data_IF_397728303846
#
_entry.id   IF_397728303846
#
_cell.length_a   1.000
_cell.length_b   1.000
_cell.length_c   1.000
_cell.angle_alpha   90.00
_cell.angle_beta   90.00
_cell.angle_gamma   90.00
#
_symmetry.space_group_name_H-M   'P 1'
#
loop_
_entity.id
_entity.type
_entity.pdbx_description
1 polymer ?
#
# COMPACT_ATOMS: atom_id res chain seq x y z
N UNK A 1 7.60 -3.69 12.05
CA UNK A 1 6.69 -4.36 10.96
C UNK A 1 5.51 -3.73 10.47
N UNK A 2 4.95 -2.30 11.33
CA UNK A 2 4.35 -1.11 9.96
C UNK A 2 5.49 -0.56 8.88
N UNK A 3 6.58 -0.18 8.79
CA UNK A 3 7.08 0.34 8.30
C UNK A 3 7.63 -0.60 6.94
N UNK A 4 7.49 -1.78 7.19
CA UNK A 4 7.62 -3.04 5.90
C UNK A 4 6.42 -2.71 5.07
N UNK A 5 5.33 -2.93 5.89
CA UNK A 5 4.26 -2.79 5.27
C UNK A 5 3.50 -1.75 4.27
N UNK A 6 4.22 -0.34 4.99
CA UNK A 6 3.99 0.99 3.92
C UNK A 6 4.68 0.73 3.25
N UNK A 7 6.25 0.49 3.26
CA UNK A 7 7.17 0.51 1.69
C UNK A 7 6.16 -0.69 1.07
N UNK A 8 6.01 -1.73 1.21
CA UNK A 8 4.98 -2.52 0.10
C UNK A 8 4.15 -2.05 -0.49
N UNK A 9 2.77 -0.96 0.13
CA UNK A 9 1.76 -0.53 -0.18
C UNK A 9 2.77 0.50 -0.75
N UNK A 10 3.44 1.76 -0.67
CA UNK A 10 3.98 2.41 -1.59
C UNK A 10 4.57 1.69 -2.94
N UNK A 11 5.54 0.52 -2.57
CA UNK A 11 6.50 0.31 -4.01
C UNK A 11 6.00 -0.99 -4.63
N UNK A 12 5.07 -1.93 -4.39
CA UNK A 12 4.46 -3.05 -4.69
C UNK A 12 2.91 -2.36 -5.14
N UNK A 13 1.82 -2.28 -4.20
CA UNK A 13 0.24 -2.04 -4.67
C UNK A 13 0.05 -0.34 -5.02
N UNK A 14 1.06 0.43 -5.37
CA UNK A 14 1.07 1.72 -5.71
C UNK A 14 -0.37 2.45 -5.40
N UNK A 15 -0.17 2.44 -3.93
CA UNK A 15 -1.12 2.79 -2.57
C UNK A 15 -0.35 4.22 -2.68
N UNK A 16 0.18 5.44 -3.59
CA UNK A 16 0.93 6.68 -3.19
C UNK A 16 0.72 7.33 -4.40
N UNK A 17 -0.11 8.34 -4.49
CA UNK A 17 -0.37 9.31 -5.26
C UNK A 17 0.39 10.04 -6.02
N UNK A 18 1.67 10.33 -5.60
CA UNK A 18 2.97 10.47 -5.96
C UNK A 18 3.56 10.00 -6.66
N UNK A 19 3.32 8.83 -6.51
CA UNK A 19 4.18 7.86 -7.62
C UNK A 19 3.27 6.92 -8.55
N UNK A 20 1.82 7.42 -8.07
CA UNK A 20 1.03 6.38 -8.98
C UNK A 20 1.10 4.83 -8.96
N UNK A 21 0.04 4.60 -9.12
CA UNK A 21 0.04 2.82 -9.71
C UNK A 21 1.28 2.15 -10.33
N UNK A 22 2.45 2.50 -10.10
CA UNK A 22 3.48 1.68 -10.61
C UNK A 22 4.04 0.72 -9.16
N UNK A 23 4.42 -0.60 -10.41
CA UNK A 23 5.10 -1.34 -9.07
C UNK A 23 6.91 -1.24 -9.42
N UNK A 24 7.45 -0.75 -8.41
CA UNK A 24 8.87 -0.04 -8.18
C UNK A 24 9.55 -1.14 -7.86
N UNK A 25 8.76 -2.44 -6.59
CA UNK A 25 9.64 -3.33 -6.08
C UNK A 25 9.28 -4.93 -7.30
N UNK A 26 10.15 -5.55 -7.81
CA UNK A 26 10.08 -6.57 -8.04
C UNK A 26 10.00 -8.01 -7.03
N UNK A 27 9.33 -9.00 -7.50
CA UNK A 27 8.57 -9.74 -6.55
C UNK A 27 10.15 -10.59 -6.00
N UNK A 28 10.17 -10.86 -4.98
CA UNK A 28 11.57 -11.38 -4.15
C UNK A 28 10.82 -12.85 -4.16
N UNK A 29 11.47 -14.03 -4.70
CA UNK A 29 11.24 -15.19 -4.16
C UNK A 29 12.16 -15.56 -3.39
N UNK A 30 11.45 -16.42 -1.62
CA UNK A 30 12.22 -16.09 -0.85
C UNK A 30 13.14 -17.93 -1.29
N UNK A 31 12.45 -18.59 -2.55
CA UNK A 31 13.77 -20.40 -2.83
C UNK A 31 14.41 -19.89 -3.47
N UNK A 32 14.23 -18.34 -4.33
CA UNK A 32 15.23 -18.57 -5.71
C UNK A 32 16.56 -17.87 -4.90
N UNK A 33 16.35 -17.18 -3.58
CA UNK A 33 17.65 -16.40 -2.81
C UNK A 33 19.24 -17.47 -2.64
N UNK A 34 19.13 -18.15 -2.95
CA UNK A 34 19.88 -19.62 -2.42
C UNK A 34 21.20 -19.08 -2.87
N UNK A 35 22.53 -18.49 -1.70
CA UNK A 35 23.64 -18.95 -2.45
C UNK A 35 24.86 -18.86 -3.24
N UNK A 36 24.22 -17.92 -3.95
CA UNK A 36 25.07 -17.76 -5.20
C UNK A 36 25.39 -16.44 -6.06
N UNK A 37 24.63 -15.63 -5.94
CA UNK A 37 24.61 -14.62 -6.70
C UNK A 37 24.69 -13.60 -6.40
N UNK A 38 25.39 -12.18 -6.21
CA UNK A 38 25.62 -11.62 -5.52
C UNK A 38 24.37 -10.11 -4.91
N UNK A 39 23.82 -10.27 -3.75
CA UNK A 39 24.40 -8.31 -3.19
C UNK A 39 24.34 -7.36 -4.27
N UNK A 40 23.09 -7.13 -5.31
CA UNK A 40 23.18 -6.50 -6.11
C UNK A 40 21.58 -6.68 -6.27
N UNK A 41 20.51 -6.55 -5.50
CA UNK A 41 19.05 -5.91 -5.79
C UNK A 41 19.25 -4.80 -6.03
N UNK A 42 19.83 -4.55 -7.42
CA UNK A 42 20.02 -3.28 -7.93
C UNK A 42 18.59 -2.40 -7.71
N UNK A 43 18.56 -1.53 -6.88
CA UNK A 43 17.54 -0.54 -6.77
C UNK A 43 16.71 -0.23 -8.20
N UNK A 44 15.58 -0.98 -8.44
CA UNK A 44 15.70 -0.60 -10.37
C UNK A 44 14.95 0.81 -10.76
N UNK A 45 15.05 1.76 -9.48
CA UNK A 45 14.97 3.14 -9.54
C UNK A 45 15.99 4.11 -9.15
N UNK A 46 15.85 5.51 -9.49
CA UNK A 46 16.60 6.55 -9.53
C UNK A 46 16.85 6.70 -7.63
N UNK A 47 17.75 7.59 -7.22
CA UNK A 47 18.06 8.58 -5.88
C UNK A 47 16.74 8.89 -5.80
N UNK A 48 16.55 9.75 -6.79
CA UNK A 48 15.41 10.88 -6.96
C UNK A 48 13.93 10.09 -6.47
N UNK A 49 13.96 8.60 -6.58
CA UNK A 49 12.88 8.12 -6.61
C UNK A 49 12.57 7.46 -5.37
N UNK A 50 13.87 7.00 -4.75
CA UNK A 50 14.00 6.29 -3.85
C UNK A 50 13.47 7.45 -2.28
N UNK A 51 14.26 8.29 -2.50
CA UNK A 51 13.75 9.71 -1.55
C UNK A 51 12.35 9.95 -1.70
N UNK A 52 11.77 9.79 -2.64
CA UNK A 52 9.98 9.97 -2.82
C UNK A 52 9.22 8.78 -2.19
N UNK A 53 9.78 7.61 -2.28
CA UNK A 53 9.36 6.41 -1.60
C UNK A 53 9.64 6.55 -0.11
N UNK A 54 10.38 7.14 -0.10
CA UNK A 54 10.60 7.18 1.80
C UNK A 54 10.08 8.39 2.45
N UNK A 55 9.69 9.23 1.33
CA UNK A 55 8.91 10.70 2.06
C UNK A 55 7.39 10.06 1.99
N UNK A 56 7.18 8.79 1.41
CA UNK A 56 6.04 8.41 1.15
C UNK A 56 5.33 7.39 2.51
N UNK A 57 6.71 6.92 2.44
CA UNK A 57 6.53 5.89 3.53
C UNK A 57 6.25 6.81 4.96
N UNK A 58 7.27 7.52 4.80
CA UNK A 58 7.16 8.23 6.50
C UNK A 58 5.63 9.28 6.65
N UNK A 59 4.70 9.41 5.56
CA UNK A 59 3.51 10.49 5.44
C UNK A 59 2.68 9.37 6.06
N UNK A 60 2.60 8.26 5.73
CA UNK A 60 1.61 6.97 5.58
C UNK A 60 2.02 6.49 7.33
N UNK A 61 2.95 6.58 7.70
CA UNK A 61 3.51 6.24 9.33
C UNK A 61 2.57 7.44 10.25
N UNK A 62 2.93 8.35 9.69
CA UNK A 62 2.87 9.68 10.52
C UNK A 62 1.10 9.95 10.41
N UNK A 63 0.91 9.84 9.35
CA UNK A 63 -0.66 9.78 9.66
C UNK A 63 -1.58 8.44 10.33
N UNK A 64 -1.24 7.16 10.09
CA UNK A 64 -1.63 6.08 11.05
C UNK A 64 -1.07 6.47 12.68
N UNK A 65 -0.32 6.76 12.60
CA UNK A 65 0.14 7.01 14.37
C UNK A 65 -0.42 8.07 15.18
N UNK A 66 -0.64 8.93 13.86
CA UNK A 66 -1.41 10.29 14.89
C UNK A 66 -3.10 9.64 14.97
N UNK A 67 -3.52 9.29 14.02
CA UNK A 67 -4.81 8.47 14.48
C UNK A 67 -5.41 7.52 15.43
N UNK A 68 -4.23 6.70 15.32
CA UNK A 68 -3.97 5.98 16.66
C UNK A 68 -3.50 6.58 17.51
N UNK A 69 -3.34 7.31 18.12
CA UNK A 69 -3.16 8.01 19.19
C UNK A 69 -4.50 8.91 19.59
N UNK A 70 -4.81 9.57 18.37
CA UNK A 70 -6.59 10.42 18.42
C UNK A 70 -7.26 8.96 18.99
N UNK A 71 -7.25 8.00 18.87
CA UNK A 71 -8.10 7.10 18.79
C UNK A 71 -7.96 6.27 20.66
N UNK A 72 -7.08 6.00 20.85
CA UNK A 72 -6.72 6.02 21.52
C UNK A 72 -6.84 6.58 23.18
N UNK A 73 -6.36 8.19 22.67
CA UNK A 73 -7.19 9.47 23.42
C UNK A 73 -8.56 9.54 23.95
N UNK A 74 -9.13 9.16 22.61
CA UNK A 74 -11.16 9.34 22.67
C UNK A 74 -11.30 8.24 23.59
N UNK A 75 -10.85 6.82 23.25
CA UNK A 75 -11.22 5.89 24.41
C UNK A 75 -10.07 5.71 25.62
N UNK A 76 -9.82 6.25 26.17
CA UNK A 76 -9.13 6.69 27.20
C UNK A 76 -9.45 5.89 28.50
N UNK A 77 -10.94 5.97 28.77
CA UNK A 77 -11.76 5.18 29.63
C UNK A 77 -11.97 3.84 29.97
N UNK A 78 -12.17 3.28 28.21
CA UNK A 78 -12.04 1.83 27.95
C UNK A 78 -10.51 1.46 28.54
N UNK A 79 -9.74 2.26 27.91
CA UNK A 79 -8.55 1.79 27.83
C UNK A 79 -7.84 1.51 29.66
N UNK A 80 -8.55 2.62 30.63
CA UNK A 80 -8.20 2.48 31.57
C UNK A 80 -8.73 1.17 32.48
N UNK A 81 -9.87 0.94 32.04
CA UNK A 81 -10.76 -0.47 32.26
C UNK A 81 -9.92 -1.81 32.12
N UNK A 82 -9.38 -1.65 31.09
CA UNK A 82 -8.81 -2.81 30.54
C UNK A 82 -7.76 -3.06 31.10
N UNK A 83 -6.65 -1.80 31.81
CA UNK A 83 -5.66 -1.96 32.54
C UNK A 83 -5.83 -2.20 33.89
N UNK A 84 -6.86 -2.18 34.48
CA UNK A 84 -7.41 -2.52 36.02
C UNK A 84 -7.71 -3.69 36.06
N UNK A 85 -8.55 -4.28 34.91
CA UNK A 85 -8.92 -5.54 34.75
C UNK A 85 -7.79 -6.48 34.76
N UNK A 86 -7.27 -6.08 33.71
CA UNK A 86 -5.70 -6.65 33.73
C UNK A 86 -4.71 -7.18 35.08
N UNK A 87 -4.97 -5.98 35.52
CA UNK A 87 -3.95 -6.11 36.83
C UNK A 87 -4.30 -6.70 37.65
N UNK A 88 -6.33 -7.55 37.83
CA UNK A 88 -6.65 -8.16 38.60
C UNK A 88 -6.36 -9.81 38.13
N UNK A 89 -6.69 -9.58 36.62
CA UNK A 89 -6.61 -10.91 36.15
C UNK A 89 -5.33 -11.13 34.95
N UNK A 90 -4.73 -11.94 34.81
CA UNK A 90 -3.40 -11.82 34.58
C UNK A 90 -3.32 -11.78 32.55
N UNK A 91 -4.98 -12.33 32.15
CA UNK A 91 -5.26 -12.99 30.88
C UNK A 91 -6.50 -12.36 30.89
N UNK A 92 -7.22 -12.08 29.60
CA UNK A 92 -8.77 -11.66 29.43
C UNK A 92 -9.16 -12.24 28.04
N UNK A 93 -9.86 -12.92 28.11
CA UNK A 93 -10.45 -13.00 26.87
C UNK A 93 -11.36 -12.35 26.22
N UNK A 94 -11.97 -12.27 24.72
CA UNK A 94 -12.57 -11.64 23.86
C UNK A 94 -13.44 -11.52 24.51
N UNK A 95 -14.51 -12.23 24.89
CA UNK A 95 -16.43 -11.75 25.93
C UNK A 95 -15.53 -10.33 27.06
N UNK A 96 -14.46 -10.59 27.50
CA UNK A 96 -14.25 -10.22 28.98
C UNK A 96 -13.94 -8.47 28.25
N UNK A 97 -12.66 -8.76 27.70
CA UNK A 97 -12.23 -6.92 26.90
C UNK A 97 -13.67 -6.70 26.11
N UNK A 98 -14.52 -6.89 25.18
CA UNK A 98 -15.77 -6.22 24.92
C UNK A 98 -16.81 -5.71 26.20
N UNK A 99 -17.13 -6.66 26.94
CA UNK A 99 -17.75 -6.45 28.34
C UNK A 99 -16.86 -5.28 29.56
N UNK A 100 -15.29 -5.44 29.28
CA UNK A 100 -14.86 -4.48 30.25
C UNK A 100 -14.42 -3.10 29.29
N UNK A 101 -14.13 -3.03 28.07
CA UNK A 101 -14.40 -1.62 27.32
C UNK A 101 -15.66 -1.30 26.92
N UNK A 102 -16.53 -1.99 26.84
CA UNK A 102 -18.04 -1.58 26.51
C UNK A 102 -18.05 -1.24 24.70
N UNK A 103 -16.36 -1.77 24.15
CA UNK A 103 -16.96 -0.97 23.14
C UNK A 103 -17.81 -2.71 22.07
N UNK A 104 -18.34 -1.98 20.65
CA UNK A 104 -18.94 -2.84 20.07
C UNK A 104 -18.42 -3.60 19.59
N UNK A 105 -18.68 -5.18 19.15
CA UNK A 105 -18.21 -6.18 18.80
C UNK A 105 -17.72 -5.80 17.09
N UNK A 106 -16.60 -5.41 16.23
CA UNK A 106 -15.90 -4.92 14.99
C UNK A 106 -16.49 -5.85 14.47
N UNK A 107 -17.33 -4.52 12.99
CA UNK A 107 -18.57 -5.34 12.02
C UNK A 107 -17.56 -6.18 11.19
N UNK A 108 -18.37 -7.37 10.72
CA UNK A 108 -17.56 -8.36 9.92
C UNK A 108 -17.19 -7.84 8.54
N UNK A 109 -16.29 -7.50 8.03
CA UNK A 109 -15.72 -6.63 6.77
C UNK A 109 -16.38 -7.69 5.46
N UNK A 110 -17.22 -6.91 4.92
CA UNK A 110 -17.95 -7.62 3.81
C UNK A 110 -16.75 -7.48 2.37
N UNK A 111 -16.41 -8.34 1.64
CA UNK A 111 -15.20 -7.99 0.87
C UNK A 111 -15.67 -7.93 -0.46
N UNK A 112 -15.78 -6.61 -0.56
CA UNK A 112 -15.50 -5.42 -1.55
C UNK A 112 -15.06 -6.03 -2.90
N UNK A 113 -15.77 -6.62 -4.12
CA UNK A 113 -15.30 -7.18 -5.08
C UNK A 113 -14.08 -6.13 -5.99
N UNK A 114 -13.01 -6.83 -5.83
CA UNK A 114 -11.91 -6.00 -6.24
C UNK A 114 -11.79 -5.45 -7.95
N UNK A 115 -12.46 -4.24 -8.16
CA UNK A 115 -12.55 -3.95 -9.58
C UNK A 115 -11.65 -4.51 -10.37
N UNK A 116 -12.31 -5.02 -11.99
CA UNK A 116 -11.10 -5.45 -12.77
C UNK A 116 -10.41 -4.45 -13.38
N UNK A 117 -9.49 -4.33 -14.05
CA UNK A 117 -9.02 -3.83 -14.97
C UNK A 117 -9.54 -3.34 -16.11
N UNK A 118 -10.33 -4.14 -16.68
CA UNK A 118 -11.36 -4.01 -17.49
C UNK A 118 -12.47 -2.99 -17.16
N UNK A 119 -12.70 -2.24 -16.23
CA UNK A 119 -13.60 -1.45 -15.95
C UNK A 119 -13.27 0.15 -15.93
N UNK A 120 -11.69 -0.13 -15.88
CA UNK A 120 -11.22 1.76 -16.28
C UNK A 120 -10.45 1.82 -17.50
N UNK A 121 -10.70 1.10 -18.66
CA UNK A 121 -10.37 1.91 -19.57
C UNK A 121 -11.21 2.79 -20.49
N UNK A 122 -10.66 4.39 -19.99
CA UNK A 122 -11.81 4.73 -21.16
C UNK A 122 -11.31 4.45 -22.67
N UNK A 123 -12.21 3.99 -23.25
CA UNK A 123 -12.64 3.89 -24.65
C UNK A 123 -11.98 4.94 -25.77
N UNK A 124 -11.24 5.66 -25.36
CA UNK A 124 -10.62 6.81 -25.47
C UNK A 124 -9.20 6.17 -26.63
N UNK A 125 -8.70 5.47 -25.76
CA UNK A 125 -6.97 5.15 -25.44
C UNK A 125 -6.72 3.64 -26.93
N UNK A 126 -7.56 3.32 -27.60
CA UNK A 126 -7.79 1.98 -28.13
C UNK A 126 -7.56 2.66 -30.02
N UNK A 127 -7.06 3.76 -30.26
CA UNK A 127 -6.64 4.25 -31.76
C UNK A 127 -5.52 2.71 -32.07
N UNK A 128 -6.13 1.88 -33.21
CA UNK A 128 -5.51 0.91 -33.59
C UNK A 128 -3.83 1.44 -33.87
N UNK A 129 -2.75 0.99 -33.88
CA UNK A 129 -1.52 1.03 -34.74
C UNK A 129 -1.36 0.81 -36.24
N UNK A 130 -1.83 2.06 -37.23
CA UNK A 130 -1.89 1.96 -38.13
C UNK A 130 -2.02 2.76 -38.81
N UNK A 131 -1.86 3.89 -38.91
CA UNK A 131 -1.47 5.18 -40.02
C UNK A 131 -0.03 5.53 -40.05
N UNK A 132 0.81 5.36 -40.39
CA UNK A 132 2.24 5.72 -40.04
C UNK A 132 2.06 7.00 -41.81
N UNK A 133 2.24 8.49 -41.55
CA UNK A 133 2.22 9.03 -43.46
C UNK A 133 3.35 8.78 -43.95
N UNK A 134 3.28 7.97 -44.69
CA UNK A 134 4.25 7.59 -45.98
C UNK A 134 5.23 9.27 -46.27
N UNK A 135 6.24 9.37 -46.49
CA UNK A 135 7.09 10.35 -47.31
C UNK A 135 6.78 10.61 -48.55
N UNK A 136 6.11 11.76 -48.69
CA UNK A 136 5.52 11.88 -50.02
C UNK A 136 6.75 11.83 -51.16
N UNK A 137 6.35 11.11 -52.35
CA UNK A 137 7.85 10.75 -53.28
C UNK A 137 6.55 12.07 -54.61
N UNK A 138 7.52 12.74 -53.99
CA UNK A 138 7.54 14.11 -54.95
C UNK A 138 8.25 13.96 -56.23
N UNK A 139 7.42 13.96 -57.39
CA UNK A 139 7.34 13.25 -58.72
C UNK A 139 7.03 15.12 -59.14
N UNK A 140 7.91 15.53 -60.15
CA UNK A 140 7.72 16.73 -60.74
C UNK A 140 9.25 16.35 -62.15
N UNK A 141 8.48 16.18 -63.20
CA UNK A 141 9.17 16.31 -63.93
C UNK A 141 9.67 17.21 -65.05
N UNK A 142 10.47 18.04 -65.08
CA UNK A 142 10.98 18.57 -66.40
C UNK A 142 12.35 18.47 -66.70
#
# INVERSE_FOLDING_TARGET
QATNLARQMVTRWGMSEALGPVALAGKENPYLSGDGYGMSASKPFSESTAQLIDTEVKRILDECYKEALDLLREHRDALERLVNALLEQDTLDEQEILSVSGLPRAPRLETLPIPSRADNVPAAAMRAPGDLPSPGAGREKA
#
